data_IF_552292255058
#
_entry.id   IF_552292255058
#
_cell.length_a   1.000
_cell.length_b   1.000
_cell.length_c   1.000
_cell.angle_alpha   90.00
_cell.angle_beta   90.00
_cell.angle_gamma   90.00
#
_symmetry.space_group_name_H-M   'P 1'
#
loop_
_entity.id
_entity.type
_entity.pdbx_description
1 polymer ?
#
# COMPACT_ATOMS: atom_id res chain seq x y z
N UNK A 1 -7.38 -1.80 -15.13
CA UNK A 1 -5.81 -0.98 -14.36
C UNK A 1 -5.78 -1.65 -12.59
N UNK A 2 -4.92 -1.89 -12.20
CA UNK A 2 -4.80 -2.27 -10.80
C UNK A 2 -3.89 -1.13 -10.02
N UNK A 3 -4.59 -0.54 -9.13
CA UNK A 3 -3.94 1.30 -8.58
C UNK A 3 -3.42 -0.21 -7.30
N UNK A 4 -1.99 0.63 -7.27
CA UNK A 4 -1.18 0.15 -5.62
C UNK A 4 -1.04 1.54 -5.11
N UNK A 5 -1.83 1.39 -3.52
CA UNK A 5 -1.55 2.43 -2.59
C UNK A 5 -0.42 1.44 -1.90
N UNK A 6 0.34 2.49 -1.93
CA UNK A 6 1.91 2.18 -0.99
C UNK A 6 2.00 3.49 -0.57
N UNK A 7 2.63 3.26 0.60
CA UNK A 7 3.40 3.99 1.69
C UNK A 7 3.39 3.30 3.11
N UNK A 8 3.56 3.80 3.98
CA UNK A 8 4.53 3.26 5.53
C UNK A 8 2.86 3.12 6.32
N UNK A 9 2.96 2.45 7.19
CA UNK A 9 1.66 2.07 7.93
C UNK A 9 1.47 3.40 8.30
N UNK A 10 0.23 3.77 8.32
CA UNK A 10 -1.15 4.84 8.99
C UNK A 10 -0.63 5.83 8.15
N UNK A 11 -0.42 5.71 6.72
CA UNK A 11 -0.73 6.56 5.72
C UNK A 11 -2.05 7.15 5.26
N UNK A 12 -2.68 6.37 5.24
CA UNK A 12 -3.98 6.23 5.26
C UNK A 12 -4.26 5.03 3.81
N UNK A 13 -3.79 4.61 3.47
CA UNK A 13 -4.06 3.64 2.16
C UNK A 13 -5.16 2.86 2.31
N UNK A 14 -5.46 1.97 3.48
CA UNK A 14 -6.81 1.87 3.65
C UNK A 14 -8.26 2.61 3.67
N UNK A 15 -8.18 3.60 4.16
CA UNK A 15 -9.03 4.86 3.97
C UNK A 15 -9.14 5.20 2.66
N UNK A 16 -7.99 5.90 2.25
CA UNK A 16 -8.12 6.25 0.71
C UNK A 16 -8.77 5.14 0.10
N UNK A 17 -8.17 3.94 -0.15
CA UNK A 17 -8.33 2.73 -0.63
C UNK A 17 -10.01 2.42 -0.68
N UNK A 18 -10.55 2.40 0.20
CA UNK A 18 -12.02 2.25 0.56
C UNK A 18 -13.00 3.67 -0.17
N UNK A 19 -11.98 4.26 -0.32
CA UNK A 19 -12.91 5.62 -0.40
C UNK A 19 -12.87 5.73 -2.48
N UNK A 20 -11.64 5.24 -2.77
CA UNK A 20 -11.46 5.21 -4.33
C UNK A 20 -12.61 4.22 -4.73
N UNK A 21 -12.52 2.71 -4.32
CA UNK A 21 -13.38 1.78 -4.29
C UNK A 21 -14.88 2.02 -4.12
N UNK A 22 -15.05 2.42 -3.66
CA UNK A 22 -16.87 3.22 -3.17
C UNK A 22 -17.07 3.86 -4.40
N UNK A 23 -16.54 5.02 -5.20
CA UNK A 23 -16.57 5.80 -5.76
C UNK A 23 -16.59 5.71 -7.30
N UNK A 24 -15.37 4.58 -7.43
CA UNK A 24 -15.26 3.72 -8.25
C UNK A 24 -16.15 2.70 -9.34
N UNK A 25 -16.44 1.81 -7.92
CA UNK A 25 -17.19 0.42 -7.66
C UNK A 25 -16.29 -0.44 -8.43
N UNK A 26 -14.88 -0.21 -7.90
CA UNK A 26 -14.04 -0.97 -7.89
C UNK A 26 -13.71 -1.96 -6.63
N UNK A 27 -13.26 -3.53 -7.09
CA UNK A 27 -12.94 -4.13 -5.35
C UNK A 27 -11.82 -3.53 -5.14
N UNK A 28 -11.56 -3.44 -3.50
CA UNK A 28 -10.45 -2.71 -2.65
C UNK A 28 -9.63 -4.63 -2.25
N UNK A 29 -8.58 -4.34 -2.22
CA UNK A 29 -7.93 -5.54 -1.15
C UNK A 29 -7.21 -5.49 -0.46
N UNK A 30 -7.18 -5.06 0.95
CA UNK A 30 -5.94 -5.18 1.72
C UNK A 30 -4.83 -6.32 1.61
N UNK A 31 -3.89 -5.95 0.94
CA UNK A 31 -2.27 -6.58 0.99
C UNK A 31 -2.18 -7.35 2.37
N UNK A 32 -2.29 -6.69 2.98
CA UNK A 32 -1.73 -7.43 4.71
C UNK A 32 -2.46 -8.78 5.03
N UNK A 33 -3.49 -9.28 4.08
CA UNK A 33 -4.15 -10.09 4.39
C UNK A 33 -3.96 -11.37 3.66
N UNK A 34 -3.12 -10.95 2.52
CA UNK A 34 -2.37 -12.15 1.72
C UNK A 34 -0.92 -12.51 2.19
N UNK A 35 -0.88 -12.30 3.49
CA UNK A 35 0.60 -12.76 4.20
C UNK A 35 0.18 -14.09 4.54
N UNK A 36 1.12 -15.22 4.41
CA UNK A 36 1.19 -16.47 5.04
C UNK A 36 1.41 -16.66 5.93
N UNK A 37 0.77 -17.74 6.67
CA UNK A 37 0.83 -18.06 8.36
C UNK A 37 1.80 -17.54 8.96
N UNK A 38 3.03 -18.10 8.40
CA UNK A 38 4.39 -17.84 9.06
C UNK A 38 4.71 -16.64 9.60
N UNK A 39 4.31 -15.58 8.48
CA UNK A 39 4.43 -14.10 8.17
C UNK A 39 3.63 -13.48 9.57
N UNK A 40 1.97 -14.00 9.43
CA UNK A 40 1.24 -13.60 10.43
C UNK A 40 1.76 -13.82 11.86
N UNK A 41 2.62 -15.15 12.22
CA UNK A 41 3.33 -15.40 13.52
C UNK A 41 4.07 -14.89 13.59
N UNK A 42 5.12 -13.86 13.24
CA UNK A 42 6.12 -13.11 13.35
C UNK A 42 6.00 -11.61 13.53
N UNK A 43 4.65 -11.48 12.53
CA UNK A 43 4.10 -10.09 13.00
C UNK A 43 3.66 -9.91 14.14
N UNK A 44 3.06 -11.07 14.93
CA UNK A 44 2.10 -10.90 16.33
C UNK A 44 3.06 -11.01 17.00
N UNK A 45 4.49 -11.51 17.04
CA UNK A 45 5.50 -11.85 18.09
C UNK A 45 6.16 -10.06 18.24
N UNK A 46 5.85 -9.42 17.05
CA UNK A 46 6.68 -7.64 16.47
C UNK A 46 8.35 -8.23 16.16
N UNK A 47 8.19 -9.35 15.57
CA UNK A 47 9.44 -10.24 14.47
C UNK A 47 9.01 -9.28 13.09
N UNK A 48 10.12 -8.77 12.52
CA UNK A 48 10.38 -7.69 11.55
C UNK A 48 10.74 -9.23 10.48
N UNK A 49 9.82 -8.76 9.70
CA UNK A 49 10.30 -9.62 7.97
C UNK A 49 10.87 -9.73 7.47
N UNK A 50 11.97 -11.21 6.97
CA UNK A 50 12.87 -10.62 6.12
C UNK A 50 11.84 -10.58 4.63
N UNK A 51 13.41 -9.72 3.43
CA UNK A 51 13.25 -10.28 2.52
C UNK A 51 12.78 -11.19 1.85
N UNK A 52 12.98 -12.58 2.34
CA UNK A 52 12.43 -13.73 2.31
C UNK A 52 11.47 -14.13 2.05
N UNK A 53 10.99 -13.95 3.42
CA UNK A 53 9.86 -13.81 4.36
C UNK A 53 8.46 -12.67 3.48
N UNK A 54 9.00 -11.67 2.84
CA UNK A 54 8.19 -10.97 1.89
C UNK A 54 7.88 -11.23 0.81
N UNK A 55 8.55 -12.06 0.08
CA UNK A 55 8.64 -13.07 -1.46
C UNK A 55 7.06 -13.91 -1.69
N UNK A 56 6.66 -14.87 -0.55
CA UNK A 56 5.88 -15.42 -1.03
C UNK A 56 4.83 -14.59 -0.94
N UNK A 57 4.65 -13.41 -0.04
CA UNK A 57 3.17 -12.75 -0.28
C UNK A 57 3.54 -12.09 -1.07
N UNK A 58 4.32 -11.47 -1.60
CA UNK A 58 4.49 -10.40 -2.98
C UNK A 58 3.95 -11.55 -4.00
N UNK A 59 4.79 -12.37 -4.03
CA UNK A 59 3.88 -13.56 -5.44
C UNK A 59 3.19 -13.90 -5.65
N UNK A 60 1.91 -13.77 -4.08
CA UNK A 60 0.27 -14.26 -4.08
C UNK A 60 -0.62 -12.96 -4.29
N UNK A 61 0.23 -11.35 -4.11
CA UNK A 61 -0.30 -10.39 -4.15
C UNK A 61 0.39 -10.21 -5.94
N UNK A 62 1.12 -10.17 -6.95
CA UNK A 62 1.31 -10.53 -8.22
C UNK A 62 0.30 -10.93 -8.75
N UNK A 63 0.07 -12.00 -8.36
CA UNK A 63 -0.65 -13.43 -9.06
C UNK A 63 -2.25 -12.85 -8.85
N UNK A 64 -3.10 -11.78 -8.03
CA UNK A 64 -4.10 -11.28 -7.86
C UNK A 64 -3.90 -10.22 -8.67
N UNK A 65 -3.04 -9.52 -9.24
CA UNK A 65 -2.90 -8.31 -9.80
C UNK A 65 -2.51 -8.43 -11.55
N UNK A 66 -2.11 -9.92 -11.58
CA UNK A 66 -1.75 -10.37 -12.98
C UNK A 66 -3.68 -11.14 -13.77
N UNK A 67 -4.24 -11.80 -12.49
CA UNK A 67 -5.41 -12.29 -12.73
C UNK A 67 -6.61 -10.95 -13.27
N UNK A 68 -6.52 -9.80 -12.50
CA UNK A 68 -7.36 -8.55 -12.95
C UNK A 68 -6.65 -8.10 -14.14
N UNK A 69 -5.58 -7.72 -14.22
CA UNK A 69 -4.57 -7.60 -15.95
C UNK A 69 -5.20 -7.56 -16.73
N UNK A 70 -5.22 -9.10 -16.68
CA UNK A 70 -5.12 -10.42 -17.61
C UNK A 70 -6.88 -10.43 -18.13
N UNK A 71 -7.50 -10.41 -17.30
CA UNK A 71 -9.01 -10.34 -17.55
C UNK A 71 -9.61 -8.93 -17.83
N UNK A 72 -8.79 -7.83 -18.12
CA UNK A 72 -9.41 -6.56 -18.34
C UNK A 72 -10.06 -5.65 -17.44
N UNK A 73 -9.94 -6.36 -15.82
CA UNK A 73 -10.54 -5.79 -15.04
C UNK A 73 -9.91 -5.02 -14.20
N UNK A 74 -10.00 -4.06 -13.51
CA UNK A 74 -9.73 -2.89 -12.55
C UNK A 74 -9.93 -3.39 -11.16
N UNK A 75 -9.05 -3.02 -10.36
CA UNK A 75 -8.91 -3.45 -8.79
C UNK A 75 -8.42 -2.22 -8.04
N UNK A 76 -8.60 -2.10 -6.63
CA UNK A 76 -7.11 -1.16 -5.59
C UNK A 76 -6.72 -2.36 -4.77
N UNK A 77 -5.34 -2.46 -4.34
CA UNK A 77 -4.42 -2.91 -3.71
C UNK A 77 -4.19 -1.92 -2.93
N UNK A 78 -4.12 -1.88 -1.66
CA UNK A 78 -3.33 -1.50 -0.28
C UNK A 78 -2.07 -2.50 -0.38
N UNK A 79 -0.94 -1.94 -0.58
CA UNK A 79 0.77 -2.50 0.00
C UNK A 79 1.49 -1.87 0.34
N UNK A 80 2.06 -1.89 1.49
CA UNK A 80 3.33 -0.92 1.55
C UNK A 80 4.51 -0.63 0.92
N UNK A 81 4.50 -1.34 -0.05
CA UNK A 81 5.67 -1.74 -0.97
C UNK A 81 6.84 -0.85 -0.77
N UNK A 82 7.25 -1.01 0.25
CA UNK A 82 8.62 0.06 0.81
C UNK A 82 9.66 0.11 -0.18
N UNK A 83 10.38 -1.10 -0.31
CA UNK A 83 11.33 -1.12 -1.67
C UNK A 83 11.12 -1.42 -2.69
N UNK A 84 12.07 -0.48 -3.73
CA UNK A 84 12.41 -0.89 -5.62
C UNK A 84 11.83 -2.67 -6.01
N UNK A 85 12.60 -3.69 -4.72
CA UNK A 85 12.46 -4.92 -4.72
C UNK A 85 11.30 -5.08 -5.14
N UNK A 86 10.40 -4.87 -4.04
CA UNK A 86 8.77 -5.35 -3.76
C UNK A 86 8.36 -5.05 -4.81
N UNK A 87 8.16 -3.48 -5.27
CA UNK A 87 7.65 -2.79 -6.46
C UNK A 87 7.39 -3.35 -7.48
N UNK A 88 9.49 -3.93 -8.28
CA UNK A 88 9.20 -4.75 -9.08
C UNK A 88 8.76 -6.06 -9.33
N UNK A 89 8.52 -6.39 -8.38
CA UNK A 89 7.96 -7.91 -8.35
C UNK A 89 6.70 -7.73 -8.67
N UNK A 90 5.68 -6.89 -7.76
CA UNK A 90 4.12 -6.46 -8.47
C UNK A 90 3.99 -5.67 -9.71
N UNK A 91 5.08 -5.31 -9.84
CA UNK A 91 4.83 -4.34 -11.58
C UNK A 91 5.49 -5.55 -12.67
N UNK A 92 5.74 -6.77 -12.52
CA UNK A 92 5.22 -8.29 -13.09
C UNK A 92 4.40 -8.55 -13.92
N UNK A 93 2.90 -7.63 -13.88
CA UNK A 93 2.03 -7.73 -13.80
C UNK A 93 1.78 -6.93 -15.25
N UNK A 94 2.56 -6.20 -15.29
CA UNK A 94 2.95 -4.94 -16.67
C UNK A 94 2.29 -3.78 -16.41
N UNK A 95 2.07 -2.78 -17.82
CA UNK A 95 1.74 -1.48 -17.29
C UNK A 95 0.71 -0.80 -17.11
N UNK A 96 -0.43 -2.00 -16.80
CA UNK A 96 -1.48 -1.68 -16.06
C UNK A 96 -1.62 -1.20 -14.74
N UNK A 97 -0.49 -1.40 -13.84
CA UNK A 97 0.08 -1.64 -12.46
C UNK A 97 -0.01 0.13 -12.55
N UNK A 98 -0.68 0.92 -11.49
CA UNK A 98 -0.22 1.70 -11.43
C UNK A 98 0.00 2.20 -9.69
N UNK A 99 1.20 2.74 -9.31
CA UNK A 99 1.99 2.70 -8.16
C UNK A 99 1.19 4.46 -7.56
N UNK A 100 0.54 4.57 -6.48
CA UNK A 100 0.38 5.60 -5.98
C UNK A 100 0.88 6.09 -4.56
N UNK A 101 1.40 6.68 -4.39
CA UNK A 101 2.83 6.38 -3.08
C UNK A 101 2.02 7.69 -2.26
N UNK A 102 1.47 7.65 -1.19
CA UNK A 102 1.08 8.46 -0.18
C UNK A 102 1.79 8.76 0.74
N UNK A 103 2.71 9.91 0.27
CA UNK A 103 4.02 10.37 1.15
C UNK A 103 3.03 11.27 2.32
N UNK A 104 3.95 10.87 3.31
CA UNK A 104 3.65 12.13 4.40
C UNK A 104 4.97 12.03 5.37
N UNK A 105 5.68 13.01 6.24
CA UNK A 105 6.38 13.23 6.96
C UNK A 105 6.36 12.63 8.08
N UNK A 106 7.25 12.06 8.73
CA UNK A 106 6.86 11.37 9.98
C UNK A 106 6.56 11.82 11.35
N UNK A 107 6.37 12.88 11.14
CA UNK A 107 5.60 13.77 12.56
C UNK A 107 3.96 13.47 12.25
N UNK A 108 3.66 13.61 11.30
CA UNK A 108 2.62 13.71 10.56
C UNK A 108 1.75 12.52 11.01
N UNK A 109 2.49 11.66 10.15
CA UNK A 109 1.99 9.63 10.52
C UNK A 109 2.08 9.25 11.49
N UNK A 110 3.25 9.62 12.66
CA UNK A 110 3.30 9.62 14.09
C UNK A 110 1.94 10.08 14.82
N UNK A 111 1.62 11.29 14.84
CA UNK A 111 0.87 11.95 14.97
C UNK A 111 -1.14 10.91 14.99
N UNK A 112 -1.13 11.02 13.67
CA UNK A 112 -2.36 10.10 12.85
C UNK A 112 -2.16 8.94 13.69
N UNK A 113 -1.05 8.45 13.60
CA UNK A 113 -1.49 6.48 14.65
C UNK A 113 -1.66 6.50 16.23
N UNK A 114 -0.88 7.95 16.64
CA UNK A 114 -1.25 8.12 18.34
C UNK A 114 -2.93 8.51 18.77
N UNK A 115 -3.36 9.08 17.60
CA UNK A 115 -4.49 9.38 17.50
C UNK A 115 -5.84 8.12 17.37
N UNK A 116 -5.32 6.99 17.02
CA UNK A 116 -5.97 5.73 16.48
C UNK A 116 -5.83 5.30 17.72
N UNK A 117 -7.28 4.58 18.13
CA UNK A 117 -7.56 3.66 19.79
C UNK A 117 -6.38 2.28 19.20
N UNK A 118 -6.67 1.40 18.51
CA UNK A 118 -6.20 0.32 18.35
C UNK A 118 -5.44 0.29 17.22
N UNK A 119 -4.22 0.83 17.23
CA UNK A 119 -2.77 0.26 16.13
C UNK A 119 -2.14 -0.60 16.78
N UNK A 120 -1.46 -1.41 16.02
CA UNK A 120 -0.49 -2.58 16.57
C UNK A 120 0.42 -2.63 16.03
N UNK A 121 0.84 -1.04 15.82
CA UNK A 121 2.57 -0.60 15.51
C UNK A 121 2.92 0.00 16.70
N UNK A 122 4.25 -0.29 17.17
CA UNK A 122 5.19 0.15 18.20
C UNK A 122 5.54 0.90 17.87
N UNK A 123 6.20 2.17 18.96
CA UNK A 123 6.98 3.42 17.79
C UNK A 123 8.00 3.09 17.35
N UNK A 124 8.81 2.13 17.70
CA UNK A 124 10.11 2.06 17.03
C UNK A 124 9.94 1.34 15.45
N UNK A 125 8.96 0.44 14.66
CA UNK A 125 8.45 0.27 13.90
C UNK A 125 8.17 1.32 13.23
N UNK A 126 7.48 1.99 12.97
CA UNK A 126 7.38 3.28 12.24
C UNK A 126 8.85 3.99 11.77
N UNK A 127 9.62 4.21 12.91
CA UNK A 127 10.94 4.60 12.25
C UNK A 127 11.57 3.76 11.80
N UNK A 128 11.15 2.75 11.57
CA UNK A 128 11.75 1.38 10.63
C UNK A 128 11.23 1.09 9.42
N UNK A 129 10.17 1.91 9.04
CA UNK A 129 9.31 1.73 7.94
C UNK A 129 10.23 2.97 7.32
N UNK A 130 9.84 4.13 7.96
CA UNK A 130 10.62 5.20 7.55
C UNK A 130 12.20 4.76 6.81
N UNK A 131 12.99 4.20 7.58
CA UNK A 131 14.33 3.33 7.71
C UNK A 131 14.23 2.56 6.13
N UNK A 132 13.68 1.95 5.71
CA UNK A 132 13.18 1.18 4.95
C UNK A 132 13.05 1.78 3.85
N UNK A 133 12.26 2.50 3.70
CA UNK A 133 11.38 3.12 2.40
C UNK A 133 12.10 3.67 1.58
N UNK A 134 12.49 2.95 0.41
CA UNK A 134 12.92 3.66 -0.92
C UNK A 134 11.92 4.15 -1.31
N UNK A 135 12.11 5.33 -1.51
CA UNK A 135 10.86 6.32 -2.48
C UNK A 135 10.74 6.32 -3.81
N UNK A 136 9.05 5.88 -4.57
CA UNK A 136 9.66 5.30 -5.95
C UNK A 136 10.01 6.51 -7.22
N UNK A 137 10.32 6.43 -8.31
CA UNK A 137 10.34 7.45 -9.15
C UNK A 137 9.53 6.94 -10.07
N UNK A 138 9.06 6.24 -10.16
CA UNK A 138 7.63 5.88 -10.97
C UNK A 138 6.16 6.31 -10.33
N UNK A 139 6.25 6.72 -9.70
CA UNK A 139 4.61 6.69 -9.10
C UNK A 139 4.33 8.13 -8.95
N UNK A 140 2.74 8.33 -8.83
CA UNK A 140 2.11 9.08 -8.82
C UNK A 140 2.08 9.29 -7.34
N UNK A 141 2.87 10.89 -7.02
CA UNK A 141 3.36 10.43 -5.59
C UNK A 141 2.00 11.66 -5.06
N UNK A 142 1.37 11.54 -4.05
CA UNK A 142 0.22 12.23 -3.41
C UNK A 142 0.28 12.74 -1.62
N UNK A 143 0.44 14.20 -1.18
CA UNK A 143 0.81 14.43 -0.36
C UNK A 143 -0.91 14.12 0.47
N UNK A 144 -0.16 13.18 1.96
CA UNK A 144 -1.33 13.12 2.55
C UNK A 144 -1.58 13.68 3.86
N UNK A 145 -1.44 14.99 4.06
CA UNK A 145 -2.08 16.42 4.71
C UNK A 145 -3.13 16.65 4.37
N UNK A 146 -3.31 16.66 2.85
CA UNK A 146 -4.98 17.08 2.61
C UNK A 146 -6.04 15.90 2.83
N UNK A 147 -7.23 16.40 2.76
CA UNK A 147 -8.45 15.48 3.29
C UNK A 147 -8.43 13.98 2.70
N UNK A 148 -9.38 13.11 2.77
CA UNK A 148 -9.19 11.62 2.28
C UNK A 148 -10.14 12.34 1.02
N UNK A 149 -11.19 13.49 0.75
CA UNK A 149 -11.45 13.74 -0.49
C UNK A 149 -10.80 14.61 -1.43
N UNK A 150 -10.08 15.04 -1.12
CA UNK A 150 -9.29 15.95 -1.83
C UNK A 150 -8.02 14.72 -2.55
N UNK A 151 -7.71 14.11 -1.88
CA UNK A 151 -6.95 12.83 -2.10
C UNK A 151 -6.80 12.03 -3.37
N UNK A 152 -8.15 11.59 -2.79
CA UNK A 152 -9.27 10.69 -4.08
C UNK A 152 -9.09 11.54 -5.22
N UNK A 153 -10.03 12.62 -5.22
CA UNK A 153 -9.76 13.41 -6.21
C UNK A 153 -9.04 13.71 -7.24
N UNK A 154 -7.71 14.31 -6.47
CA UNK A 154 -6.50 14.41 -7.37
C UNK A 154 -6.08 12.87 -7.80
N UNK A 155 -6.24 11.69 -7.04
CA UNK A 155 -5.55 10.68 -7.67
C UNK A 155 -6.49 10.56 -9.21
N UNK A 156 -8.01 10.23 -8.90
CA UNK A 156 -8.98 10.62 -9.61
C UNK A 156 -8.82 11.41 -11.14
N UNK A 157 -8.42 12.82 -10.73
CA UNK A 157 -8.03 13.69 -11.82
C UNK A 157 -6.54 13.15 -12.46
N UNK A 158 -5.60 12.82 -11.95
CA UNK A 158 -4.23 12.19 -12.27
C UNK A 158 -4.06 11.30 -13.45
N UNK A 159 -4.73 10.27 -12.91
CA UNK A 159 -5.23 8.89 -13.53
C UNK A 159 -6.19 8.45 -14.80
N UNK A 160 -7.02 10.32 -14.72
CA UNK A 160 -8.26 10.09 -15.85
C UNK A 160 -9.20 9.31 -15.16
N UNK A 161 -9.72 8.90 -14.31
CA UNK A 161 -10.73 8.16 -13.86
C UNK A 161 -12.10 9.05 -13.62
#
# INVERSE_FOLDING_TARGET
MVIVLMGVSGSGKTTIGHCLAEQLGWPFYEGDDFHPPANVAKMSQGIPLSDDDRLPWLDRLRDLICEYVESDKNAIVACSALKELYRRRLAQAGDRVCFVYLQGDYDLIEERMEARQNHFMKAGLLESQFQTLEEPEKALVVDISEPPEAIVGFIRDQLGL
#
